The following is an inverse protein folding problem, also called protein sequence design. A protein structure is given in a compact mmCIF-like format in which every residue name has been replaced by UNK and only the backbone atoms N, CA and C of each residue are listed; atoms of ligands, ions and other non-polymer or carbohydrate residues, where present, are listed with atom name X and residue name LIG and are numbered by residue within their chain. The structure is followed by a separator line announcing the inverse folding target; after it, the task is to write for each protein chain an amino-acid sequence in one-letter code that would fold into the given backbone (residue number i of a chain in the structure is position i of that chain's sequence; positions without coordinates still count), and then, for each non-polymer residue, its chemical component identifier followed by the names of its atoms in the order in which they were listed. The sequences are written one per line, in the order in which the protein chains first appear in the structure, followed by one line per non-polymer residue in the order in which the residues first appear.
data_IF_087743716753
#
_entry.id   IF_087743716753
#
_cell.length_a   1.000
_cell.length_b   1.000
_cell.length_c   1.000
_cell.angle_alpha   90.00
_cell.angle_beta   90.00
_cell.angle_gamma   90.00
#
_symmetry.space_group_name_H-M   'P 1'
#
loop_
_entity.id
_entity.type
_entity.pdbx_description
1 polymer ?
#
# COMPACT_ATOMS: atom_id res chain seq x y z
N UNK A 1 -12.51 40.30 7.09
CA UNK A 1 -11.96 40.46 5.94
C UNK A 1 -12.42 39.89 4.88
N UNK A 2 -13.08 40.73 3.75
CA UNK A 2 -13.93 40.29 2.68
C UNK A 2 -12.90 39.41 1.97
N UNK A 3 -12.75 38.42 1.04
CA UNK A 3 -11.92 38.43 -0.05
C UNK A 3 -12.72 39.43 -1.79
N UNK A 4 -12.32 39.55 -2.18
CA UNK A 4 -12.75 40.32 -3.42
C UNK A 4 -13.33 39.55 -4.53
N UNK A 5 -14.47 39.48 -5.17
CA UNK A 5 -14.90 38.62 -5.84
C UNK A 5 -14.44 37.95 -7.12
N UNK A 6 -12.89 39.06 -7.43
CA UNK A 6 -12.04 38.64 -8.44
C UNK A 6 -10.97 37.64 -8.24
N UNK A 7 -11.19 37.15 -6.78
CA UNK A 7 -9.94 36.17 -6.11
C UNK A 7 -10.49 34.65 -6.49
N UNK A 8 -11.63 34.68 -5.59
CA UNK A 8 -12.79 33.51 -5.84
C UNK A 8 -12.80 33.14 -7.20
N UNK A 9 -13.08 33.76 -7.99
CA UNK A 9 -13.60 33.76 -9.68
C UNK A 9 -11.69 32.73 -10.02
N UNK A 10 -11.17 33.76 -9.48
CA UNK A 10 -9.70 33.19 -10.22
C UNK A 10 -8.81 31.85 -9.77
N UNK A 11 -9.43 31.64 -8.26
CA UNK A 11 -9.83 30.55 -7.62
C UNK A 11 -10.23 29.28 -7.95
N UNK A 12 -11.80 29.48 -8.38
CA UNK A 12 -11.88 28.80 -8.94
C UNK A 12 -11.80 27.92 -10.29
N UNK A 13 -11.49 29.38 -11.39
CA UNK A 13 -11.08 28.39 -12.60
C UNK A 13 -9.53 27.89 -12.30
N UNK A 14 -8.75 27.76 -11.52
CA UNK A 14 -7.55 27.64 -11.61
C UNK A 14 -8.00 25.75 -10.64
N UNK A 15 -8.71 25.82 -10.00
CA UNK A 15 -9.34 24.40 -9.29
C UNK A 15 -9.73 23.77 -10.39
N UNK A 16 -10.66 24.01 -11.35
CA UNK A 16 -11.26 23.42 -12.46
C UNK A 16 -10.40 23.70 -13.75
N UNK A 17 -8.95 24.48 -13.85
CA UNK A 17 -8.02 23.57 -14.61
C UNK A 17 -7.47 22.69 -14.36
N UNK A 18 -7.20 22.34 -13.41
CA UNK A 18 -6.33 20.91 -12.31
C UNK A 18 -7.07 19.64 -12.65
N UNK A 19 -9.15 20.14 -12.52
CA UNK A 19 -9.64 18.94 -12.45
C UNK A 19 -10.02 18.31 -14.13
N UNK A 20 -9.56 19.91 -15.40
CA UNK A 20 -10.19 19.42 -16.48
C UNK A 20 -8.59 19.24 -17.32
N UNK A 21 -7.66 19.16 -16.54
CA UNK A 21 -6.60 18.95 -17.01
C UNK A 21 -6.86 17.44 -17.86
N UNK A 22 -7.50 17.06 -18.89
CA UNK A 22 -7.02 16.02 -20.14
C UNK A 22 -6.10 15.30 -19.88
N UNK A 23 -5.25 14.59 -18.41
CA UNK A 23 -4.20 13.57 -18.93
C UNK A 23 -4.08 12.80 -20.21
N UNK A 24 -3.87 13.31 -21.00
CA UNK A 24 -3.79 12.87 -22.49
C UNK A 24 -3.09 11.63 -22.60
N UNK A 25 -3.68 10.47 -22.51
CA UNK A 25 -2.90 9.14 -22.58
C UNK A 25 -1.62 9.44 -23.45
N UNK A 26 -1.17 10.22 -23.99
CA UNK A 26 0.55 10.60 -24.61
C UNK A 26 0.87 11.31 -23.03
N UNK A 27 0.69 12.36 -22.74
CA UNK A 27 1.27 12.52 -21.12
C UNK A 27 1.89 11.95 -20.65
N UNK A 28 0.86 11.30 -19.98
CA UNK A 28 0.81 9.61 -19.33
C UNK A 28 2.08 9.10 -19.65
N UNK A 29 2.11 8.40 -21.40
CA UNK A 29 2.85 7.76 -21.53
C UNK A 29 4.35 8.72 -21.77
N UNK A 30 4.42 9.79 -21.84
CA UNK A 30 6.00 10.54 -21.76
C UNK A 30 6.29 10.68 -20.83
N UNK A 31 5.08 10.97 -19.35
CA UNK A 31 6.21 10.75 -17.69
C UNK A 31 6.28 9.64 -17.46
N UNK A 32 5.78 8.50 -17.91
CA UNK A 32 5.95 6.89 -18.11
C UNK A 32 7.13 6.44 -18.40
N UNK A 33 7.37 7.08 -20.08
CA UNK A 33 8.31 7.23 -20.89
C UNK A 33 9.83 7.78 -20.25
N UNK A 34 9.76 8.75 -19.29
CA UNK A 34 10.62 9.40 -19.18
C UNK A 34 11.40 8.42 -17.70
N UNK A 35 10.44 7.75 -16.74
CA UNK A 35 10.83 6.44 -16.44
C UNK A 35 11.03 5.33 -17.36
N UNK A 36 10.82 5.16 -18.13
CA UNK A 36 10.94 3.55 -19.00
C UNK A 36 12.11 4.08 -19.84
N UNK A 37 13.20 5.35 -19.51
CA UNK A 37 14.07 5.31 -20.34
C UNK A 37 15.50 4.36 -19.44
N UNK A 38 15.06 4.34 -17.65
CA UNK A 38 15.60 4.06 -17.07
C UNK A 38 15.06 2.37 -16.86
N UNK A 39 14.27 1.77 -17.65
CA UNK A 39 13.39 0.59 -17.77
C UNK A 39 13.58 -0.22 -18.78
N UNK A 40 14.16 0.59 -20.36
CA UNK A 40 14.70 0.04 -21.49
C UNK A 40 16.60 -0.49 -21.19
N UNK A 41 17.20 -0.11 -20.21
CA UNK A 41 18.38 -0.94 -19.62
C UNK A 41 18.20 -2.18 -18.69
N UNK A 42 17.09 -2.46 -18.67
CA UNK A 42 16.48 -3.38 -17.41
C UNK A 42 16.14 -4.63 -18.40
N UNK A 43 15.15 -4.55 -19.57
CA UNK A 43 14.50 -5.31 -20.44
C UNK A 43 15.96 -6.33 -21.42
N UNK A 44 17.18 -5.66 -21.60
CA UNK A 44 18.45 -6.72 -21.76
C UNK A 44 18.44 -7.46 -21.32
N UNK A 45 18.21 -8.02 -19.88
CA UNK A 45 18.50 -9.01 -19.11
C UNK A 45 17.36 -9.53 -18.36
N UNK A 46 16.35 -10.08 -18.76
CA UNK A 46 15.77 -10.97 -18.65
C UNK A 46 16.06 -12.27 -18.26
N UNK A 47 16.59 -12.55 -17.39
CA UNK A 47 16.34 -14.02 -17.09
C UNK A 47 15.06 -13.71 -16.04
N UNK A 48 14.60 -15.35 -15.98
CA UNK A 48 13.74 -15.50 -15.10
C UNK A 48 14.19 -15.79 -13.72
N UNK A 49 13.93 -14.04 -12.89
CA UNK A 49 14.48 -14.17 -11.43
C UNK A 49 13.14 -14.04 -10.69
N UNK A 50 12.61 -15.02 -10.12
CA UNK A 50 11.08 -15.51 -8.99
C UNK A 50 11.97 -14.83 -7.93
N UNK A 51 11.87 -13.59 -7.67
CA UNK A 51 12.47 -13.01 -6.23
C UNK A 51 13.59 -12.92 -5.59
N UNK A 52 13.95 -11.75 -6.46
CA UNK A 52 15.42 -11.27 -5.89
C UNK A 52 15.24 -10.54 -4.88
N UNK A 53 14.48 -10.91 -3.72
CA UNK A 53 14.46 -10.62 -2.69
C UNK A 53 16.06 -10.25 -2.14
N UNK A 54 16.43 -9.06 -1.74
CA UNK A 54 17.62 -8.96 -0.98
C UNK A 54 18.08 -9.53 0.57
N UNK A 55 19.17 -10.31 0.76
CA UNK A 55 18.52 -11.36 2.18
C UNK A 55 18.15 -10.23 3.25
N UNK A 56 17.73 -10.85 4.08
CA UNK A 56 16.94 -9.23 4.99
C UNK A 56 18.51 -9.10 6.15
N UNK A 57 18.39 -8.09 6.26
CA UNK A 57 19.25 -6.92 6.63
C UNK A 57 19.59 -7.88 8.19
N UNK A 58 21.05 -8.26 8.46
CA UNK A 58 21.32 -8.38 9.54
C UNK A 58 21.68 -7.26 10.06
N UNK A 59 20.84 -7.52 11.77
CA UNK A 59 20.79 -5.98 12.62
C UNK A 59 19.85 -5.07 12.69
N UNK A 60 18.27 -5.35 11.77
CA UNK A 60 16.98 -4.74 11.54
C UNK A 60 17.08 -3.29 10.84
N UNK A 61 15.99 -2.66 11.11
CA UNK A 61 16.07 -1.56 9.99
C UNK A 61 15.36 -0.29 11.18
N UNK A 62 15.71 1.04 10.71
CA UNK A 62 14.97 1.99 11.16
C UNK A 62 13.86 2.81 10.45
N UNK A 63 12.97 2.99 10.70
CA UNK A 63 12.14 3.91 10.70
C UNK A 63 12.39 5.23 10.71
N UNK A 64 12.97 6.07 10.30
CA UNK A 64 13.20 7.45 10.76
C UNK A 64 12.31 8.44 10.88
N UNK A 65 10.89 8.84 11.40
CA UNK A 65 9.81 9.80 10.72
C UNK A 65 9.90 11.39 10.84
N UNK A 66 11.25 11.50 11.14
CA UNK A 66 11.77 13.26 10.71
C UNK A 66 11.01 14.03 9.30
N UNK A 67 10.87 13.13 8.30
CA UNK A 67 10.40 13.41 7.13
C UNK A 67 9.91 12.64 6.42
N UNK A 68 9.22 12.91 4.77
CA UNK A 68 8.57 12.50 4.03
C UNK A 68 9.35 10.74 3.64
N UNK A 69 10.50 10.35 3.80
CA UNK A 69 11.14 8.93 3.58
C UNK A 69 10.74 8.24 4.60
N UNK A 70 10.58 8.20 5.64
CA UNK A 70 10.43 7.69 6.89
C UNK A 70 9.02 7.71 6.71
N UNK A 71 7.76 8.54 6.50
CA UNK A 71 6.56 7.80 6.12
C UNK A 71 6.72 6.99 5.34
N UNK A 72 7.55 7.27 3.83
CA UNK A 72 7.47 6.29 2.77
C UNK A 72 7.93 4.59 3.49
N UNK A 73 9.08 4.98 3.51
CA UNK A 73 9.26 3.91 4.16
C UNK A 73 8.69 2.96 5.14
N UNK A 74 8.03 3.31 5.97
CA UNK A 74 7.11 3.04 7.06
C UNK A 74 5.91 2.32 6.10
N UNK A 75 5.40 3.18 4.92
CA UNK A 75 4.42 2.39 3.83
C UNK A 75 5.18 1.44 3.29
N UNK A 76 6.50 1.64 2.76
CA UNK A 76 7.11 0.16 1.96
C UNK A 76 7.72 -0.91 2.70
N UNK A 77 7.19 -0.69 4.55
CA UNK A 77 7.67 -2.07 5.31
C UNK A 77 6.16 -2.74 5.44
N UNK A 78 4.79 -1.96 5.21
CA UNK A 78 3.39 -2.58 5.00
C UNK A 78 3.65 -3.62 3.93
N UNK A 79 3.85 -2.56 2.55
CA UNK A 79 4.04 -3.75 1.38
C UNK A 79 4.75 -4.71 0.96
N UNK A 80 5.64 -4.79 2.38
CA UNK A 80 6.72 -5.65 1.99
C UNK A 80 6.04 -6.59 2.69
N UNK A 81 5.01 -6.61 3.68
CA UNK A 81 4.73 -7.74 4.30
C UNK A 81 3.15 -8.34 3.78
N UNK A 82 2.69 -7.35 2.66
CA UNK A 82 1.24 -7.55 2.27
C UNK A 82 2.07 -8.33 1.14
N UNK A 83 2.77 -7.68 0.06
CA UNK A 83 3.24 -8.51 -1.02
C UNK A 83 3.59 -10.22 -0.55
N UNK A 84 4.53 -10.18 0.17
CA UNK A 84 4.80 -11.54 1.02
C UNK A 84 3.57 -12.37 0.68
N UNK A 85 2.77 -12.31 1.97
CA UNK A 85 1.51 -12.93 2.45
C UNK A 85 0.61 -13.24 1.35
N UNK A 86 0.20 -12.13 -0.21
CA UNK A 86 -0.07 -12.63 -1.18
C UNK A 86 0.74 -13.46 -2.36
N UNK A 87 2.47 -13.67 -2.50
CA UNK A 87 2.73 -14.13 -3.22
C UNK A 87 2.67 -15.74 -2.35
N UNK A 88 2.41 -15.97 -1.14
CA UNK A 88 2.57 -17.24 -0.93
C UNK A 88 0.89 -17.88 -0.76
N UNK A 89 -0.10 -17.06 -1.32
CA UNK A 89 -1.54 -17.80 -1.09
C UNK A 89 -1.30 -17.41 -2.42
N UNK A 90 -0.89 -16.68 -3.35
CA UNK A 90 -1.37 -17.34 -5.05
C UNK A 90 -0.30 -18.41 -5.40
N UNK A 91 1.00 -18.74 -4.31
CA UNK A 91 1.96 -19.95 -5.03
C UNK A 91 1.11 -20.90 -4.71
N UNK A 92 0.45 -21.18 -3.70
CA UNK A 92 -0.75 -22.55 -3.28
C UNK A 92 -1.54 -21.66 -2.56
N UNK A 93 -2.37 -21.70 -3.44
CA UNK A 93 -3.99 -21.38 -3.04
C UNK A 93 -4.47 -21.85 -2.49
N UNK A 94 -5.54 -21.87 -1.30
CA UNK A 94 -6.31 -23.46 -0.10
C UNK A 94 -7.41 -23.94 -1.02
N UNK A 95 -7.13 -25.16 -0.38
CA UNK A 95 -7.76 -26.25 -1.41
C UNK A 95 -9.57 -25.43 -1.47
N UNK A 96 -10.28 -24.42 -0.57
CA UNK A 96 -11.24 -24.06 -0.37
C UNK A 96 -11.34 -22.81 -1.24
N UNK A 97 -10.73 -22.57 -1.83
CA UNK A 97 -11.11 -21.13 -2.69
C UNK A 97 -11.55 -21.76 -3.88
N UNK A 98 -12.27 -21.00 -4.42
CA UNK A 98 -13.24 -21.12 -5.65
C UNK A 98 -12.35 -20.65 -6.55
N UNK A 99 -12.42 -20.70 -8.39
CA UNK A 99 -11.71 -20.32 -9.22
C UNK A 99 -11.96 -18.67 -9.10
N UNK A 100 -12.86 -18.31 -8.74
CA UNK A 100 -12.89 -17.08 -8.71
C UNK A 100 -12.31 -16.07 -7.65
N UNK A 101 -12.35 -16.55 -6.47
CA UNK A 101 -11.06 -16.44 -5.63
C UNK A 101 -9.57 -16.19 -6.12
N UNK A 102 -9.11 -17.41 -6.48
CA UNK A 102 -8.24 -17.82 -6.73
C UNK A 102 -7.47 -16.39 -7.85
N UNK A 103 -8.39 -15.95 -8.94
CA UNK A 103 -8.22 -15.22 -9.51
C UNK A 103 -7.72 -13.72 -8.81
N UNK A 104 -8.91 -13.57 -8.29
CA UNK A 104 -8.90 -12.36 -7.32
C UNK A 104 -7.78 -11.91 -6.12
N UNK A 105 -7.12 -13.15 -5.65
CA UNK A 105 -5.97 -12.88 -4.70
C UNK A 105 -4.74 -12.84 -5.42
N UNK A 106 -4.74 -13.62 -6.90
CA UNK A 106 -3.92 -13.26 -8.13
C UNK A 106 -3.55 -11.60 -8.20
N UNK A 107 -4.81 -11.37 -8.75
CA UNK A 107 -5.15 -9.89 -9.03
C UNK A 107 -4.29 -9.04 -8.23
N UNK A 108 -4.47 -9.40 -6.49
CA UNK A 108 -4.48 -8.29 -5.83
C UNK A 108 -2.87 -8.29 -5.09
N UNK A 109 -2.46 -10.36 -5.58
CA UNK A 109 -0.63 -10.44 -5.14
C UNK A 109 0.00 -9.33 -6.35
N UNK A 110 -0.71 -9.01 -7.75
CA UNK A 110 -0.07 -8.20 -8.51
C UNK A 110 0.04 -6.99 -7.91
N UNK A 111 -1.12 -6.08 -7.19
CA UNK A 111 -1.35 -4.87 -6.66
C UNK A 111 -0.38 -4.83 -5.87
N UNK A 112 -0.42 -5.59 -4.54
CA UNK A 112 0.96 -5.49 -3.61
C UNK A 112 2.31 -5.11 -4.26
N UNK A 113 2.51 -6.64 -5.04
CA UNK A 113 4.15 -6.16 -5.89
C UNK A 113 4.32 -4.59 -6.14
N UNK A 114 3.48 -4.77 -7.12
CA UNK A 114 3.32 -3.16 -7.74
C UNK A 114 3.17 -2.11 -6.67
N UNK A 115 2.94 -1.92 -5.65
CA UNK A 115 3.07 -0.77 -4.68
C UNK A 115 4.21 -0.81 -3.79
N UNK A 116 5.21 -2.60 -3.48
CA UNK A 116 5.82 -2.53 -2.66
C UNK A 116 7.28 -1.79 -4.10
N UNK A 117 7.40 -1.87 -5.19
CA UNK A 117 7.88 -2.06 -6.06
C UNK A 117 8.21 -0.16 -6.24
N UNK A 118 6.84 0.25 -6.31
CA UNK A 118 6.80 1.77 -6.48
C UNK A 118 7.28 2.44 -5.85
N UNK A 119 7.35 2.16 -3.90
CA UNK A 119 8.23 2.68 -2.51
C UNK A 119 9.64 2.59 -2.78
N UNK A 120 9.94 1.50 -3.45
CA UNK A 120 11.54 0.97 -3.22
C UNK A 120 12.05 1.69 -4.22
N UNK A 121 11.31 2.19 -5.47
CA UNK A 121 12.05 3.02 -6.44
C UNK A 121 11.73 4.53 -5.89
N UNK A 122 10.65 4.87 -5.62
CA UNK A 122 10.63 6.25 -5.05
C UNK A 122 11.34 6.61 -4.03
N UNK A 123 12.30 5.91 -3.25
CA UNK A 123 12.72 5.70 -2.00
C UNK A 123 14.12 5.46 -2.54
N UNK A 124 14.50 4.84 -3.82
CA UNK A 124 15.75 4.58 -4.11
C UNK A 124 16.66 4.16 -2.96
N UNK A 125 17.99 4.76 -2.76
CA UNK A 125 18.78 4.47 -1.81
C UNK A 125 18.78 4.61 -0.65
N UNK A 126 17.56 5.48 -0.43
CA UNK A 126 17.11 5.75 1.06
C UNK A 126 16.16 4.75 1.60
N UNK A 127 15.71 3.64 0.90
CA UNK A 127 14.69 2.50 1.30
C UNK A 127 15.23 1.82 1.76
N UNK A 128 15.07 1.00 3.39
CA UNK A 128 14.92 0.19 3.79
C UNK A 128 15.46 -1.10 3.31
N UNK A 129 16.05 -1.75 3.97
CA UNK A 129 16.43 -3.22 3.50
C UNK A 129 15.13 -3.78 3.90
N UNK A 130 15.18 -5.37 2.97
CA UNK A 130 13.81 -6.16 2.94
C UNK A 130 13.87 -6.83 4.40
N UNK A 131 12.51 -7.17 4.40
CA UNK A 131 11.99 -7.48 5.49
C UNK A 131 11.95 -9.19 5.88
N UNK A 132 11.93 -9.86 7.00
CA UNK A 132 12.22 -10.80 7.12
C UNK A 132 10.43 -11.23 7.90
N UNK A 133 9.61 -11.77 7.45
CA UNK A 133 8.50 -12.14 7.57
C UNK A 133 8.18 -13.21 8.58
N UNK A 134 7.60 -13.36 8.91
CA UNK A 134 6.76 -14.56 9.87
C UNK A 134 5.04 -14.92 10.12
N UNK A 135 5.05 -16.03 9.20
CA UNK A 135 3.35 -16.60 9.27
C UNK A 135 3.10 -17.66 9.48
N UNK A 136 4.03 -18.33 10.12
CA UNK A 136 3.54 -19.33 11.05
C UNK A 136 2.45 -19.83 11.88
N UNK A 137 1.73 -18.51 12.19
CA UNK A 137 0.20 -18.36 12.77
C UNK A 137 -0.53 -18.74 11.34
N UNK A 138 -0.44 -18.14 10.78
CA UNK A 138 -1.07 -18.59 9.76
C UNK A 138 -1.18 -20.01 8.90
N UNK A 139 -2.67 -20.49 9.06
CA UNK A 139 -2.66 -22.24 7.67
C UNK A 139 -3.12 -21.21 6.72
N UNK A 140 -2.21 -21.70 5.78
CA UNK A 140 -2.22 -21.30 4.36
C UNK A 140 -3.09 -22.29 3.27
N UNK A 141 -3.18 -23.19 4.58
CA UNK A 141 -4.20 -24.62 3.67
C UNK A 141 -5.48 -24.56 3.86
N UNK A 142 -5.68 -23.43 4.69
CA UNK A 142 -7.32 -23.22 4.86
C UNK A 142 -7.84 -21.72 4.84
N UNK A 143 -8.61 -21.72 4.11
CA UNK A 143 -9.46 -20.58 3.38
C UNK A 143 -10.05 -20.09 4.97
N UNK A 144 -10.76 -20.17 5.66
CA UNK A 144 -10.82 -19.36 6.68
C UNK A 144 -9.60 -18.57 7.26
N UNK A 145 -8.36 -19.09 7.63
CA UNK A 145 -7.08 -18.78 8.31
C UNK A 145 -6.77 -17.49 6.82
N UNK A 146 -6.98 -18.03 5.98
CA UNK A 146 -6.08 -16.89 4.91
C UNK A 146 -6.98 -15.50 4.92
N UNK A 147 -8.45 -16.12 4.83
CA UNK A 147 -9.17 -14.86 4.42
C UNK A 147 -9.16 -13.51 5.60
N UNK A 148 -8.72 -14.71 7.02
CA UNK A 148 -9.24 -13.86 8.35
C UNK A 148 -7.23 -12.80 8.12
N UNK A 149 -6.45 -13.77 8.19
CA UNK A 149 -5.38 -13.13 7.89
C UNK A 149 -5.18 -11.47 6.96
N UNK A 150 -5.57 -11.92 5.56
CA UNK A 150 -6.19 -10.81 4.33
C UNK A 150 -6.46 -9.60 4.79
N UNK A 151 -8.20 -9.90 5.74
CA UNK A 151 -8.78 -9.14 5.78
C UNK A 151 -8.20 -8.22 6.88
N UNK A 152 -7.19 -9.01 7.91
CA UNK A 152 -6.25 -8.03 9.23
C UNK A 152 -5.57 -7.60 8.25
N UNK A 153 -4.61 -7.43 7.60
CA UNK A 153 -3.46 -7.00 6.80
C UNK A 153 -4.12 -5.63 6.12
N UNK A 154 -5.39 -5.97 5.44
CA UNK A 154 -6.27 -5.24 4.28
C UNK A 154 -6.40 -4.03 5.24
N UNK A 155 -7.61 -4.07 6.18
CA UNK A 155 -7.69 -3.19 7.41
C UNK A 155 -6.79 -2.47 7.76
N UNK A 156 -5.75 -3.03 8.34
CA UNK A 156 -4.21 -2.50 8.64
C UNK A 156 -3.89 -1.53 7.96
N UNK A 157 -4.04 -2.15 6.52
CA UNK A 157 -3.35 -1.13 5.19
C UNK A 157 -4.38 0.34 5.35
N UNK A 158 -5.13 -0.14 5.01
CA UNK A 158 -5.99 1.11 4.95
C UNK A 158 -5.87 2.01 5.99
N UNK A 159 -6.03 1.82 7.63
CA UNK A 159 -5.69 2.23 8.42
C UNK A 159 -4.65 3.24 8.96
N UNK A 160 -3.75 2.43 8.03
CA UNK A 160 -2.00 2.79 8.11
C UNK A 160 -1.66 4.00 7.39
N UNK A 161 -2.37 4.04 6.01
CA UNK A 161 -2.35 5.22 5.33
C UNK A 161 -3.17 6.28 5.52
N UNK A 162 -4.30 6.26 5.87
CA UNK A 162 -5.19 7.21 6.53
C UNK A 162 -4.68 7.79 7.72
N UNK A 163 -3.78 6.90 9.15
CA UNK A 163 -3.72 7.67 9.97
C UNK A 163 -1.93 8.64 9.73
N UNK A 164 -1.44 7.40 8.70
CA UNK A 164 0.18 8.22 8.44
C UNK A 164 -0.09 9.69 7.59
N UNK A 165 -0.84 9.54 6.90
CA UNK A 165 -1.18 10.68 5.96
C UNK A 165 -0.90 12.18 6.18
N UNK A 166 -1.48 12.05 7.21
CA UNK A 166 -1.31 13.74 8.05
C UNK A 166 -0.01 14.04 8.51
N UNK A 167 0.79 13.28 8.26
CA UNK A 167 2.49 13.17 8.46
C UNK A 167 3.29 13.49 7.23
N UNK A 168 2.42 13.62 6.07
CA UNK A 168 2.83 13.82 4.39
C UNK A 168 3.37 15.61 3.85
N UNK A 169 4.61 16.08 4.27
CA UNK A 169 4.41 17.08 3.66
C UNK A 169 4.46 17.49 2.65
N UNK A 170 4.96 16.70 1.46
CA UNK A 170 4.79 17.00 0.05
C UNK A 170 3.59 16.57 -0.96
N UNK A 171 2.63 17.78 -1.45
CA UNK A 171 1.86 17.09 -2.09
C UNK A 171 1.28 16.31 -2.97
N UNK A 172 2.66 16.12 -3.60
CA UNK A 172 2.72 14.87 -4.72
C UNK A 172 3.02 13.96 -3.72
N UNK A 173 3.36 13.27 -2.54
CA UNK A 173 3.72 12.03 -2.07
C UNK A 173 1.97 12.02 -1.61
N UNK A 174 1.34 12.50 -0.92
CA UNK A 174 -0.02 12.55 -0.18
C UNK A 174 -0.65 11.86 -1.22
N UNK A 175 -0.98 12.92 -2.29
CA UNK A 175 -1.58 12.14 -3.57
C UNK A 175 -1.67 10.87 -4.15
N UNK A 176 -0.10 10.35 -4.17
CA UNK A 176 0.51 9.08 -4.23
C UNK A 176 -0.29 8.19 -3.28
N UNK A 177 -0.17 8.49 -2.28
CA UNK A 177 -1.12 7.47 -0.97
C UNK A 177 -2.23 7.17 -1.18
N UNK A 178 -3.14 8.43 -1.55
CA UNK A 178 -4.39 8.47 -1.57
C UNK A 178 -5.15 7.78 -2.81
N UNK A 179 -3.85 7.53 -3.99
CA UNK A 179 -4.55 6.69 -5.25
C UNK A 179 -3.89 5.08 -4.33
N UNK A 180 -3.57 4.99 -4.00
CA UNK A 180 -2.87 3.59 -3.16
C UNK A 180 -3.79 3.12 -1.96
N UNK A 181 -4.35 4.10 -1.42
CA UNK A 181 -5.19 3.60 0.05
C UNK A 181 -6.55 3.19 -0.78
N UNK A 182 -7.16 3.73 -1.35
CA UNK A 182 -8.08 4.08 -2.47
C UNK A 182 -8.41 2.04 -3.01
N UNK A 183 -6.96 1.47 -3.08
CA UNK A 183 -6.98 0.46 -4.11
C UNK A 183 -7.20 -0.53 -3.12
N UNK A 184 -6.19 -0.41 -1.71
CA UNK A 184 -6.30 -1.01 -0.37
C UNK A 184 -7.46 -1.03 -0.06
N UNK A 185 -8.41 0.06 0.43
CA UNK A 185 -9.98 0.11 0.38
C UNK A 185 -10.58 -0.66 -0.29
N UNK A 186 -10.46 -1.38 -2.00
CA UNK A 186 -11.11 -1.82 -2.68
C UNK A 186 -10.83 -3.48 -1.85
N UNK A 187 -9.53 -4.13 -1.73
CA UNK A 187 -9.32 -4.97 -1.62
C UNK A 187 -9.67 -5.15 -0.14
N UNK A 188 -9.60 -4.66 0.80
CA UNK A 188 -10.28 -4.54 2.34
C UNK A 188 -11.97 -4.85 2.39
N UNK A 189 -12.61 -4.17 1.29
CA UNK A 189 -14.08 -4.06 0.96
C UNK A 189 -14.19 -5.49 0.18
N UNK A 190 -13.37 -6.08 -0.46
CA UNK A 190 -13.74 -7.53 -1.65
C UNK A 190 -13.84 -8.65 -0.07
N UNK A 191 -12.67 -8.79 0.46
CA UNK A 191 -12.15 -9.71 1.36
C UNK A 191 -13.14 -9.96 2.73
N UNK A 192 -13.54 -9.09 3.13
CA UNK A 192 -14.74 -8.71 4.07
C UNK A 192 -16.10 -9.38 3.64
N UNK A 193 -16.86 -8.74 2.34
CA UNK A 193 -17.50 -9.52 1.70
C UNK A 193 -18.08 -11.24 1.77
N UNK A 194 -16.37 -11.48 1.37
CA UNK A 194 -16.02 -13.11 0.85
C UNK A 194 -16.19 -13.78 2.23
N UNK A 195 -15.84 -13.27 3.32
CA UNK A 195 -16.33 -13.49 4.77
C UNK A 195 -17.37 -13.70 5.51
N UNK A 196 -17.97 -12.13 5.41
CA UNK A 196 -19.64 -11.96 5.57
C UNK A 196 -20.09 -11.25 4.27
N UNK A 197 -21.03 -11.75 3.17
CA UNK A 197 -21.66 -10.85 2.60
C UNK A 197 -22.31 -9.51 3.11
N UNK A 198 -22.16 -8.46 2.65
CA UNK A 198 -22.57 -6.84 3.08
C UNK A 198 -21.72 -6.59 4.51
N UNK A 199 -20.56 -7.01 4.68
CA UNK A 199 -19.74 -6.58 5.76
C UNK A 199 -18.34 -5.85 4.74
N UNK A 200 -18.39 -5.29 3.50
CA UNK A 200 -17.20 -4.63 2.99
C UNK A 200 -17.42 -3.18 3.67
N UNK A 201 -18.48 -2.78 4.37
CA UNK A 201 -17.65 -1.13 5.16
C UNK A 201 -18.33 -1.40 6.69
N UNK A 202 -18.22 -2.16 7.39
CA UNK A 202 -19.04 -2.59 8.72
C UNK A 202 -18.62 -1.55 10.01
N UNK A 203 -19.39 -1.09 10.44
CA UNK A 203 -18.79 -0.28 11.82
C UNK A 203 -17.56 -0.20 12.41
N UNK A 204 -16.50 -1.61 12.40
CA UNK A 204 -15.55 -1.83 12.67
C UNK A 204 -14.46 -0.99 12.36
N UNK A 205 -14.25 -0.33 10.62
CA UNK A 205 -14.00 0.05 9.96
C UNK A 205 -14.44 1.58 9.50
N UNK A 206 -15.81 1.51 9.51
CA UNK A 206 -16.25 2.91 8.88
C UNK A 206 -16.97 3.28 10.01
N UNK A 207 -16.86 4.58 10.49
CA UNK A 207 -17.69 5.60 11.29
C UNK A 207 -18.79 5.67 10.51
N UNK A 208 -20.54 5.01 11.14
CA UNK A 208 -21.37 5.59 10.47
C UNK A 208 -21.79 6.93 10.90
N UNK A 209 -21.08 7.44 11.38
CA UNK A 209 -21.85 9.36 12.09
C UNK A 209 -21.14 9.91 10.90
N UNK A 210 -19.89 9.89 10.34
CA UNK A 210 -19.30 10.48 9.69
C UNK A 210 -19.03 10.43 8.30
N UNK A 211 -19.02 8.87 8.18
CA UNK A 211 -18.86 7.90 6.58
C UNK A 211 -17.04 7.90 6.50
N UNK A 212 -16.18 8.33 7.46
CA UNK A 212 -14.98 8.25 7.57
C UNK A 212 -14.10 6.50 8.04
N UNK A 213 -12.92 6.32 7.30
CA UNK A 213 -12.69 5.09 7.79
C UNK A 213 -11.59 5.51 9.12
N UNK A 214 -11.20 4.43 9.21
CA UNK A 214 -10.44 4.44 10.74
C UNK A 214 -8.76 4.88 10.50
N UNK A 215 -8.13 5.99 11.24
CA UNK A 215 -7.03 6.25 11.00
C UNK A 215 -5.79 5.43 12.21
N UNK A 216 -5.16 5.01 11.90
CA UNK A 216 -4.30 4.63 12.95
C UNK A 216 -3.04 4.99 13.22
N UNK A 217 -2.57 5.66 14.31
CA UNK A 217 -1.06 5.98 14.37
C UNK A 217 0.01 4.67 14.06
N UNK A 218 1.22 5.30 13.46
CA UNK A 218 2.38 4.36 13.27
C UNK A 218 2.46 3.25 14.23
N UNK A 219 2.53 3.87 15.43
CA UNK A 219 2.82 2.90 16.62
C UNK A 219 2.32 1.45 16.92
N UNK A 220 0.78 2.26 16.46
CA UNK A 220 -0.40 0.80 16.71
C UNK A 220 -0.23 0.04 15.57
N UNK A 221 -0.24 0.67 14.24
CA UNK A 221 0.30 -0.12 13.30
C UNK A 221 1.32 -1.19 12.82
N UNK A 222 2.38 -0.63 13.69
CA UNK A 222 3.72 -1.43 13.82
C UNK A 222 3.66 -2.66 15.02
N UNK A 223 3.00 -2.24 16.20
CA UNK A 223 2.79 -2.91 16.90
C UNK A 223 1.87 -4.41 16.62
N UNK A 224 0.85 -3.88 15.90
CA UNK A 224 -0.25 -4.95 15.04
C UNK A 224 0.66 -5.59 13.85
N UNK A 225 1.20 -5.18 12.95
CA UNK A 225 1.76 -6.12 12.24
C UNK A 225 3.37 -6.72 12.65
N UNK A 226 3.72 -6.46 13.87
CA UNK A 226 5.00 -6.75 14.49
C UNK A 226 5.12 -8.22 14.59
N UNK A 227 3.80 -8.92 14.76
CA UNK A 227 4.16 -10.40 15.11
C UNK A 227 4.25 -10.88 13.86
N UNK A 228 4.16 -10.33 12.66
CA UNK A 228 4.04 -11.17 11.20
C UNK A 228 6.25 -10.91 10.65
N UNK A 229 6.98 -9.78 11.73
CA UNK A 229 7.60 -9.09 10.86
C UNK A 229 8.93 -9.63 11.81
N UNK A 230 10.05 -10.71 11.44
CA UNK A 230 10.98 -11.40 12.22
C UNK A 230 12.56 -10.21 11.98
N UNK A 231 12.40 -9.25 10.75
CA UNK A 231 13.63 -8.33 10.90
C UNK A 231 13.26 -7.22 11.91
N UNK A 232 14.00 -7.04 13.28
CA UNK A 232 13.82 -6.16 14.05
C UNK A 232 13.54 -4.71 13.37
N UNK A 233 12.13 -3.50 13.57
CA UNK A 233 11.99 -2.34 13.28
C UNK A 233 12.17 -1.73 14.43
N UNK A 234 13.23 -0.44 14.34
CA UNK A 234 13.51 0.46 15.27
C UNK A 234 12.63 1.94 14.74
N UNK A 235 11.77 2.44 15.35
CA UNK A 235 11.10 3.64 15.08
C UNK A 235 11.57 4.74 15.99
N UNK A 236 12.09 5.76 15.42
CA UNK A 236 12.83 7.52 15.84
C UNK A 236 11.74 8.08 15.17
N UNK A 237 11.70 9.64 16.03
CA UNK A 237 10.97 10.45 15.66
C UNK A 237 9.54 10.93 15.00
N UNK A 238 8.97 9.53 15.87
CA UNK A 238 7.70 9.53 15.56
C UNK A 238 6.71 10.36 16.50
#
# INVERSE_FOLDING_TARGET
MKTEPGQELEMLQKENSILTASLHRRSFLQYAGAGAAGIALIAAGCKKDHGNDMPPVNGGVTLDFKDDFGVLNYAYALEQLEAAFYIQVASNPPSGFSAIEKQYFQDIQYHEIAHREFFKNALGAAAIGSLAVDFSTINFTDRSSVLNAAKAFEDLGVAAYNGAGVRIKTDAYLVLAGKIVSVEARHAAYIRDLISPGSFSGPDVVDATTGLDQALTPDKVLAAAGKYIKTKVNVINL
#
